data_IF_129899226190
#
_entry.id   IF_129899226190
#
_cell.length_a   1.000
_cell.length_b   1.000
_cell.length_c   1.000
_cell.angle_alpha   90.00
_cell.angle_beta   90.00
_cell.angle_gamma   90.00
#
_symmetry.space_group_name_H-M   'P 1'
#
loop_
_entity.id
_entity.type
_entity.pdbx_description
1 polymer ?
#
# COMPACT_ATOMS: atom_id res chain seq x y z
N UNK A 1 -1.86 36.57 -70.26
CA UNK A 1 -1.87 36.42 -68.49
C UNK A 1 -2.40 34.80 -68.00
N UNK A 2 -1.51 33.84 -67.84
CA UNK A 2 -1.90 33.06 -66.96
C UNK A 2 -1.92 32.84 -65.42
N UNK A 3 -2.67 33.07 -64.71
CA UNK A 3 -2.17 33.04 -63.41
C UNK A 3 -2.47 31.64 -62.44
N UNK A 4 -1.12 31.19 -62.30
CA UNK A 4 -1.35 29.77 -61.60
C UNK A 4 -1.38 29.55 -59.72
N UNK A 5 -2.19 29.49 -59.63
CA UNK A 5 -3.06 29.59 -58.26
C UNK A 5 -2.31 28.23 -57.55
N UNK A 6 -1.31 28.67 -56.76
CA UNK A 6 -0.66 27.78 -55.79
C UNK A 6 -1.83 27.52 -54.63
N UNK A 7 -2.03 26.14 -54.64
CA UNK A 7 -3.04 25.73 -53.21
C UNK A 7 -1.55 25.31 -52.15
N UNK A 8 -1.71 25.36 -51.35
CA UNK A 8 -0.61 24.86 -50.10
C UNK A 8 -1.28 23.84 -49.25
N UNK A 9 -0.75 22.68 -49.87
CA UNK A 9 -0.75 21.50 -49.39
C UNK A 9 -0.62 21.59 -47.51
N UNK A 10 -1.85 21.53 -46.67
CA UNK A 10 -1.83 21.66 -45.50
C UNK A 10 -1.02 19.91 -44.77
N UNK A 11 0.21 19.70 -44.57
CA UNK A 11 0.34 18.33 -44.11
C UNK A 11 0.19 18.13 -42.71
N UNK A 12 -1.12 17.55 -42.63
CA UNK A 12 -1.54 17.31 -41.46
C UNK A 12 -0.92 16.15 -40.93
N UNK A 13 0.20 16.27 -40.16
CA UNK A 13 1.52 15.54 -39.08
C UNK A 13 0.24 15.31 -38.40
N UNK A 14 -0.50 13.91 -38.37
CA UNK A 14 -1.04 13.12 -37.13
C UNK A 14 0.44 12.31 -36.67
N UNK A 15 0.09 13.55 -35.42
CA UNK A 15 1.17 13.36 -34.51
C UNK A 15 0.85 11.78 -33.32
N UNK A 16 1.23 11.11 -33.99
CA UNK A 16 1.05 9.33 -33.40
C UNK A 16 1.51 9.35 -31.67
N UNK A 17 0.68 10.35 -31.17
CA UNK A 17 0.90 10.43 -29.77
C UNK A 17 1.38 9.24 -28.95
N UNK A 18 2.57 8.77 -28.53
CA UNK A 18 3.05 7.50 -28.31
C UNK A 18 2.20 7.25 -27.02
N UNK A 19 2.09 5.25 -27.06
CA UNK A 19 1.67 5.26 -25.59
C UNK A 19 2.23 4.83 -24.86
N UNK A 20 1.68 5.04 -23.74
CA UNK A 20 2.58 4.60 -22.54
C UNK A 20 3.27 3.43 -22.96
N UNK A 21 5.05 3.34 -22.47
CA UNK A 21 5.73 2.87 -22.53
C UNK A 21 6.27 2.09 -20.99
N UNK A 22 6.66 0.77 -20.71
CA UNK A 22 6.77 0.37 -19.89
C UNK A 22 7.71 0.83 -18.63
N UNK A 23 8.78 1.31 -19.31
CA UNK A 23 9.95 2.17 -18.78
C UNK A 23 9.12 3.42 -17.96
N UNK A 24 8.17 4.25 -18.70
CA UNK A 24 7.70 5.48 -18.25
C UNK A 24 7.06 4.82 -16.85
N UNK A 25 6.25 3.79 -17.20
CA UNK A 25 5.33 3.22 -15.96
C UNK A 25 5.90 3.29 -15.16
N UNK A 26 6.57 2.45 -14.94
CA UNK A 26 7.76 1.62 -13.65
C UNK A 26 8.08 3.07 -12.80
N UNK A 27 8.72 3.97 -13.86
CA UNK A 27 9.61 5.14 -12.77
C UNK A 27 8.21 6.05 -12.52
N UNK A 28 6.85 6.24 -12.84
CA UNK A 28 6.12 6.77 -12.13
C UNK A 28 5.30 5.88 -11.23
N UNK A 29 4.98 4.61 -11.28
CA UNK A 29 4.66 4.01 -10.08
C UNK A 29 6.03 3.88 -8.66
N UNK A 30 7.10 3.78 -9.34
CA UNK A 30 8.64 4.02 -8.52
C UNK A 30 9.07 4.80 -7.99
N UNK A 31 8.02 6.29 -8.14
CA UNK A 31 8.28 7.43 -7.35
C UNK A 31 7.31 7.56 -6.03
N UNK A 32 6.21 6.33 -5.95
CA UNK A 32 5.27 6.53 -4.73
C UNK A 32 5.79 5.20 -3.72
N UNK A 33 6.88 5.17 -4.13
CA UNK A 33 7.63 3.55 -3.19
C UNK A 33 9.27 4.32 -2.49
N UNK A 34 9.95 3.74 -1.35
CA UNK A 34 8.83 2.80 -0.53
C UNK A 34 7.78 2.99 0.24
N UNK A 35 6.59 1.91 0.33
CA UNK A 35 5.95 2.53 1.66
C UNK A 35 6.21 1.86 2.75
N UNK A 36 5.74 2.39 3.91
CA UNK A 36 5.71 1.68 5.19
C UNK A 36 4.40 0.63 5.28
N UNK A 37 4.42 -0.95 5.51
CA UNK A 37 3.57 -1.60 6.24
C UNK A 37 3.39 -1.61 7.53
N UNK A 38 2.37 -1.10 7.80
CA UNK A 38 1.94 -1.27 9.35
C UNK A 38 1.52 -2.51 9.89
N UNK A 39 1.82 -2.81 11.02
CA UNK A 39 0.93 -3.46 11.55
C UNK A 39 -0.03 -2.57 12.33
N UNK A 40 -2.16 -2.51 12.23
CA UNK A 40 -3.01 -1.76 13.38
C UNK A 40 -3.42 -2.60 14.14
N UNK A 41 -2.98 -1.91 15.51
CA UNK A 41 -2.96 -2.20 16.78
C UNK A 41 -4.41 -1.27 17.26
N UNK A 42 -5.66 -2.03 17.10
CA UNK A 42 -7.24 -1.03 17.80
C UNK A 42 -6.77 -0.86 19.34
N UNK A 43 -7.02 0.59 19.94
CA UNK A 43 -7.15 0.82 21.04
C UNK A 43 -7.87 -0.06 22.15
N UNK A 44 -9.07 -0.49 21.19
CA UNK A 44 -10.16 -0.97 21.62
C UNK A 44 -11.01 -2.43 20.38
N UNK A 45 -10.93 -3.37 21.02
CA UNK A 45 -11.77 -4.44 20.48
C UNK A 45 -12.17 -5.28 21.11
N UNK A 46 -13.66 -5.80 20.97
CA UNK A 46 -14.57 -6.42 21.45
C UNK A 46 -15.02 -8.08 20.57
N UNK A 47 -14.43 -9.24 21.31
CA UNK A 47 -15.52 -10.67 19.97
C UNK A 47 -15.30 -11.44 21.53
N UNK A 48 -16.77 -12.15 20.74
CA UNK A 48 -17.33 -13.47 21.55
C UNK A 48 -16.29 -14.43 21.63
N UNK A 49 -16.29 -15.16 22.64
CA UNK A 49 -15.07 -15.98 22.86
C UNK A 49 -15.25 -17.76 21.65
N UNK A 50 -14.31 -17.93 21.40
CA UNK A 50 -14.42 -19.37 20.60
C UNK A 50 -14.66 -18.69 18.69
N UNK A 51 -15.01 -17.16 18.24
CA UNK A 51 -14.77 -16.76 17.08
C UNK A 51 -13.39 -16.65 16.59
N UNK A 52 -13.18 -16.62 15.28
CA UNK A 52 -11.87 -16.15 14.93
C UNK A 52 -11.52 -14.74 14.93
N UNK A 53 -12.52 -14.09 15.54
CA UNK A 53 -11.87 -12.81 15.98
C UNK A 53 -11.21 -12.31 17.52
N UNK A 54 -12.09 -13.42 18.13
CA UNK A 54 -10.97 -13.73 19.24
C UNK A 54 -10.20 -14.32 19.56
N UNK A 55 -9.73 -15.22 18.44
CA UNK A 55 -8.64 -15.78 18.33
C UNK A 55 -7.46 -14.83 18.19
N UNK A 56 -7.77 -14.01 16.93
CA UNK A 56 -6.96 -12.95 16.58
C UNK A 56 -6.28 -12.16 17.61
N UNK A 57 -7.41 -11.12 18.29
CA UNK A 57 -7.46 -10.23 19.37
C UNK A 57 -6.24 -11.20 20.50
N UNK A 58 -6.77 -12.53 20.73
CA UNK A 58 -5.99 -13.18 21.96
C UNK A 58 -4.40 -12.91 21.41
N UNK A 59 -4.37 -13.53 20.04
CA UNK A 59 -2.80 -13.39 19.11
C UNK A 59 -1.95 -12.36 19.60
N UNK A 60 -2.83 -10.94 19.45
CA UNK A 60 -2.65 -9.90 19.04
C UNK A 60 -2.05 -9.73 20.70
N UNK A 61 -3.09 -9.68 21.68
CA UNK A 61 -2.67 -9.51 22.98
C UNK A 61 -1.47 -10.08 23.36
N UNK A 62 -0.80 -10.93 23.13
CA UNK A 62 0.25 -11.97 23.59
C UNK A 62 1.62 -11.59 23.06
N UNK A 63 1.35 -11.30 21.69
CA UNK A 63 2.21 -10.35 20.57
C UNK A 63 2.90 -8.94 21.50
N UNK A 64 1.78 -8.45 21.74
CA UNK A 64 1.92 -6.65 22.41
C UNK A 64 2.39 -7.02 23.73
N UNK A 65 1.87 -8.24 24.27
CA UNK A 65 2.68 -8.39 25.75
C UNK A 65 3.99 -8.75 25.71
N UNK A 66 4.56 -9.68 24.61
CA UNK A 66 5.44 -9.99 24.64
C UNK A 66 6.88 -8.70 24.13
N UNK A 67 6.24 -8.00 23.15
CA UNK A 67 6.55 -6.85 22.76
C UNK A 67 7.50 -5.57 24.13
N UNK A 68 6.66 -6.13 25.42
CA UNK A 68 7.10 -5.07 26.45
C UNK A 68 6.23 -3.26 26.37
N UNK A 69 5.84 -3.36 24.96
CA UNK A 69 5.27 -1.54 24.82
C UNK A 69 4.08 -1.50 24.98
N UNK A 70 3.31 -2.02 25.23
CA UNK A 70 1.76 -2.29 25.15
C UNK A 70 1.34 -2.72 26.96
N UNK A 71 0.39 -1.79 27.51
CA UNK A 71 -0.36 -2.58 28.76
C UNK A 71 -2.23 -3.26 27.93
N UNK A 72 -1.61 -4.35 27.84
CA UNK A 72 -3.68 -4.87 27.59
C UNK A 72 -4.14 -5.45 29.08
N UNK A 73 -5.61 -5.43 29.00
CA UNK A 73 -6.53 -5.88 29.69
C UNK A 73 -7.40 -6.25 28.70
N UNK A 74 -8.10 -7.67 29.64
CA UNK A 74 -9.15 -7.96 29.41
C UNK A 74 -10.61 -7.99 30.18
N UNK A 75 -11.64 -7.53 29.75
CA UNK A 75 -13.16 -7.70 30.71
C UNK A 75 -13.83 -8.29 29.79
N UNK A 76 -14.36 -8.91 31.04
CA UNK A 76 -15.87 -9.45 30.05
C UNK A 76 -17.01 -9.05 30.34
N UNK A 77 -17.98 -8.49 29.41
CA UNK A 77 -19.25 -8.09 29.46
C UNK A 77 -20.36 -8.80 28.26
N UNK A 78 -21.38 -8.53 28.51
CA UNK A 78 -22.85 -9.17 27.71
C UNK A 78 -22.14 -10.57 26.80
N UNK A 79 -21.38 -11.39 27.34
CA UNK A 79 -21.36 -12.56 26.72
C UNK A 79 -19.86 -12.26 25.39
N UNK A 80 -19.46 -11.41 25.54
CA UNK A 80 -18.46 -10.67 24.63
C UNK A 80 -16.86 -10.78 25.48
N UNK A 81 -15.78 -10.49 25.39
CA UNK A 81 -14.55 -10.13 25.46
C UNK A 81 -14.19 -8.82 24.96
N UNK A 82 -13.63 -7.34 25.77
CA UNK A 82 -13.85 -6.93 25.30
C UNK A 82 -11.57 -6.52 25.70
N UNK A 83 -11.33 -6.30 24.44
CA UNK A 83 -9.29 -6.36 24.81
C UNK A 83 -9.68 -4.68 24.24
N UNK A 84 -8.42 -4.22 25.23
CA UNK A 84 -8.02 -2.68 25.59
C UNK A 84 -6.45 -2.58 25.38
N UNK A 85 -6.26 -1.97 24.73
CA UNK A 85 -4.57 -2.22 24.31
C UNK A 85 -3.82 -0.24 24.42
N UNK A 86 -3.21 -0.49 25.76
CA UNK A 86 -2.71 1.03 25.33
C UNK A 86 -0.83 1.09 25.38
N UNK A 87 -0.21 2.14 24.51
CA UNK A 87 0.46 2.49 24.54
C UNK A 87 1.58 2.33 25.67
N UNK A 88 2.53 2.02 26.27
CA UNK A 88 3.66 2.93 27.31
C UNK A 88 4.08 3.76 27.35
N UNK A 89 4.68 4.39 28.05
CA UNK A 89 5.75 5.87 27.58
C UNK A 89 6.82 5.44 27.28
N UNK A 90 7.22 4.18 27.49
CA UNK A 90 8.91 4.01 26.91
C UNK A 90 8.60 3.24 25.18
N UNK A 91 7.46 2.90 25.06
CA UNK A 91 7.27 2.41 23.87
C UNK A 91 8.37 3.48 22.79
N UNK A 92 8.71 2.73 21.41
CA UNK A 92 9.20 2.86 20.38
C UNK A 92 8.53 4.21 19.71
N UNK A 93 9.15 4.95 19.49
CA UNK A 93 8.71 6.80 18.96
C UNK A 93 8.05 6.09 17.63
N UNK A 94 8.87 5.35 16.84
CA UNK A 94 8.11 5.29 15.84
C UNK A 94 6.53 4.39 15.40
N UNK A 95 5.85 4.25 16.81
CA UNK A 95 4.60 3.53 16.55
C UNK A 95 3.59 5.48 17.02
N UNK A 96 2.93 5.58 15.99
CA UNK A 96 1.83 6.49 15.84
C UNK A 96 0.76 5.78 16.73
N UNK A 97 0.29 7.27 17.02
CA UNK A 97 -1.35 7.04 16.88
C UNK A 97 -2.16 7.36 15.75
N UNK A 98 -3.16 6.09 15.23
CA UNK A 98 -3.95 6.40 14.59
C UNK A 98 -5.34 6.73 15.03
N UNK A 99 -6.37 6.73 14.11
CA UNK A 99 -7.84 6.98 14.31
C UNK A 99 -8.29 6.22 15.54
N UNK A 100 -8.09 4.43 15.11
CA UNK A 100 -8.60 4.33 15.89
C UNK A 100 -7.77 2.77 16.84
N UNK A 101 -6.50 3.48 17.21
CA UNK A 101 -5.59 2.78 17.78
C UNK A 101 -4.50 3.42 17.33
N UNK A 102 -3.27 2.47 17.19
CA UNK A 102 -2.14 3.07 16.46
C UNK A 102 -1.36 1.75 15.56
N UNK A 103 -0.52 2.91 14.99
CA UNK A 103 0.31 2.38 13.82
C UNK A 103 1.75 1.49 14.07
N UNK A 104 2.05 0.75 14.21
CA UNK A 104 3.31 0.09 14.75
C UNK A 104 4.10 0.02 13.03
N UNK A 105 4.90 0.81 12.38
CA UNK A 105 5.77 0.67 11.51
C UNK A 105 6.37 -1.20 11.20
N UNK A 106 5.83 -2.04 10.46
CA UNK A 106 6.35 -3.51 10.41
C UNK A 106 7.48 -3.77 9.51
N UNK A 107 7.57 -3.29 7.99
CA UNK A 107 8.62 -2.85 7.25
C UNK A 107 7.94 -1.89 6.60
N UNK A 108 9.39 -2.24 5.08
CA UNK A 108 8.91 -1.66 3.70
C UNK A 108 8.37 -2.48 2.57
N UNK A 109 7.23 -1.80 1.81
CA UNK A 109 7.17 -2.51 0.60
C UNK A 109 7.70 -1.65 -0.69
N UNK A 110 8.63 -2.23 -1.35
CA UNK A 110 9.54 -1.91 -2.62
C UNK A 110 8.44 -1.91 -3.95
N UNK A 111 8.91 -1.13 -4.86
CA UNK A 111 8.58 -1.51 -6.63
C UNK A 111 9.49 -2.80 -7.03
N UNK A 112 9.21 -3.75 -7.97
CA UNK A 112 9.95 -4.68 -8.13
C UNK A 112 9.98 -3.89 -9.45
N UNK A 113 8.90 -4.54 -10.19
CA UNK A 113 8.41 -4.45 -11.89
C UNK A 113 7.28 -4.56 -12.33
N UNK A 114 6.87 -4.32 -13.86
CA UNK A 114 5.78 -4.22 -14.44
C UNK A 114 5.39 -5.70 -14.69
N UNK A 115 4.78 -6.45 -14.65
CA UNK A 115 4.20 -7.68 -15.32
C UNK A 115 3.57 -7.65 -16.12
N UNK A 116 2.36 -6.99 -16.46
CA UNK A 116 1.49 -6.74 -17.81
C UNK A 116 1.45 -5.24 -17.60
N UNK A 117 0.94 -4.87 -19.27
CA UNK A 117 0.58 -3.63 -19.43
C UNK A 117 -0.27 -3.75 -20.64
N UNK A 118 -1.43 -3.02 -20.42
CA UNK A 118 -2.63 -3.07 -21.05
C UNK A 118 -2.56 -1.16 -21.47
N UNK A 119 -2.11 -0.80 -22.99
CA UNK A 119 -1.93 0.65 -23.02
C UNK A 119 -2.99 0.73 -24.40
N UNK A 120 -3.51 1.88 -24.61
CA UNK A 120 -4.20 2.45 -25.32
C UNK A 120 -3.95 4.62 -25.21
N UNK A 121 -4.41 5.04 -26.37
CA UNK A 121 -3.83 6.56 -26.61
C UNK A 121 -3.99 7.65 -25.32
N UNK A 122 -5.05 6.99 -24.54
CA UNK A 122 -5.61 8.19 -23.51
C UNK A 122 -5.81 7.37 -22.33
N UNK A 123 -5.27 5.99 -21.94
CA UNK A 123 -5.59 5.46 -20.77
C UNK A 123 -4.57 4.15 -20.61
N UNK A 124 -3.89 3.55 -19.52
CA UNK A 124 -3.50 2.86 -19.68
C UNK A 124 -3.51 1.84 -18.32
N UNK A 125 -3.66 0.65 -17.87
CA UNK A 125 -3.46 -0.29 -16.58
C UNK A 125 -2.49 -0.99 -16.61
N UNK A 126 -1.78 -0.99 -15.66
CA UNK A 126 -0.66 -1.61 -15.24
C UNK A 126 -0.98 -2.80 -14.14
N UNK A 127 -0.75 -4.23 -14.19
CA UNK A 127 0.13 -5.35 -13.05
C UNK A 127 1.09 -5.17 -12.96
N UNK A 128 1.59 -4.86 -11.61
CA UNK A 128 3.01 -4.66 -11.31
C UNK A 128 3.28 -5.25 -10.08
N UNK A 129 4.52 -6.01 -9.46
CA UNK A 129 4.96 -6.35 -8.37
C UNK A 129 5.13 -5.98 -7.15
N UNK A 130 5.14 -5.52 -5.98
CA UNK A 130 5.79 -4.80 -4.83
C UNK A 130 6.64 -6.04 -4.30
N UNK A 131 7.78 -5.79 -3.74
CA UNK A 131 8.34 -7.32 -2.36
C UNK A 131 8.41 -6.71 -1.15
N UNK A 132 8.05 -7.27 0.38
CA UNK A 132 8.37 -6.65 1.06
C UNK A 132 9.59 -6.78 1.88
N UNK A 133 10.33 -5.79 2.17
CA UNK A 133 12.01 -5.67 2.17
C UNK A 133 11.73 -4.83 3.81
N UNK A 134 13.43 -4.44 4.17
CA UNK A 134 13.59 -4.04 5.39
C UNK A 134 12.80 -4.45 6.78
N UNK A 135 12.76 -5.13 7.17
CA UNK A 135 12.20 -5.63 8.22
C UNK A 135 12.11 -4.60 9.39
N UNK A 136 11.20 -4.34 10.62
CA UNK A 136 11.96 -3.49 12.06
C UNK A 136 11.62 -4.72 12.80
N UNK A 137 12.23 -3.92 13.63
CA UNK A 137 12.02 -4.86 14.98
C UNK A 137 11.16 -5.23 15.31
N UNK A 138 9.89 -4.47 14.76
CA UNK A 138 8.35 -5.00 15.37
C UNK A 138 7.74 -5.92 14.07
N UNK A 139 8.71 -6.58 13.05
CA UNK A 139 7.90 -7.03 11.97
C UNK A 139 7.53 -8.38 12.57
N UNK A 140 7.79 -9.11 13.84
CA UNK A 140 7.52 -10.47 14.07
C UNK A 140 6.15 -10.31 14.88
N UNK A 141 5.39 -9.08 15.23
CA UNK A 141 3.68 -8.60 15.71
C UNK A 141 3.14 -8.87 14.20
N UNK A 142 3.81 -8.17 12.63
CA UNK A 142 3.14 -8.49 11.47
C UNK A 142 2.87 -10.15 11.04
N UNK A 143 4.16 -10.75 11.38
CA UNK A 143 4.18 -11.92 11.16
C UNK A 143 3.35 -12.92 11.89
N UNK A 144 2.72 -12.79 13.18
CA UNK A 144 1.83 -13.20 14.12
C UNK A 144 0.61 -13.18 13.88
N UNK A 145 -0.12 -11.92 12.61
CA UNK A 145 -1.13 -11.85 12.42
C UNK A 145 -1.16 -12.09 11.02
N UNK A 146 -0.18 -12.18 10.12
CA UNK A 146 -0.29 -12.22 8.75
C UNK A 146 0.56 -13.70 8.74
N UNK A 147 -0.37 -14.90 9.16
CA UNK A 147 1.23 -15.79 8.64
C UNK A 147 1.19 -16.07 7.37
N UNK A 148 0.51 -15.32 6.36
CA UNK A 148 1.09 -15.67 5.01
C UNK A 148 1.92 -14.86 4.26
N UNK A 149 2.44 -13.90 5.35
CA UNK A 149 3.62 -12.60 4.57
C UNK A 149 4.87 -13.40 5.44
N UNK A 150 5.69 -13.70 4.54
CA UNK A 150 7.29 -12.98 4.62
C UNK A 150 7.78 -12.12 4.21
N UNK A 151 9.47 -11.91 4.84
CA UNK A 151 9.84 -11.05 4.21
C UNK A 151 10.60 -11.88 2.70
N UNK A 152 10.45 -10.93 1.60
CA UNK A 152 10.95 -11.31 0.29
C UNK A 152 10.07 -11.60 -0.74
N UNK A 153 8.68 -12.12 -0.48
CA UNK A 153 7.46 -12.14 -0.43
C UNK A 153 7.04 -11.24 -1.93
N UNK A 154 6.79 -11.34 -2.85
CA UNK A 154 5.99 -10.51 -4.16
C UNK A 154 4.41 -10.67 -3.93
N UNK A 155 3.93 -9.61 -3.72
CA UNK A 155 2.27 -9.23 -4.09
C UNK A 155 2.21 -8.26 -5.21
N UNK A 156 0.78 -8.87 -6.08
CA UNK A 156 0.41 -8.14 -7.43
C UNK A 156 -0.32 -6.92 -6.80
N UNK A 157 -0.18 -5.78 -7.68
CA UNK A 157 -0.75 -4.13 -7.29
C UNK A 157 -0.98 -4.00 -8.73
N UNK A 158 -1.86 -2.93 -9.03
CA UNK A 158 -2.46 -2.63 -9.91
C UNK A 158 -2.26 -1.09 -9.88
N UNK A 159 -2.40 -0.55 -11.36
CA UNK A 159 -1.99 1.09 -11.64
C UNK A 159 -2.75 1.35 -12.72
N UNK A 160 -3.80 2.70 -12.31
CA UNK A 160 -4.41 3.08 -13.81
C UNK A 160 -3.90 4.39 -14.03
N UNK A 161 -3.30 4.90 -15.42
CA UNK A 161 -2.45 5.79 -15.72
C UNK A 161 -3.76 6.74 -16.84
N UNK A 162 -3.68 7.87 -16.84
CA UNK A 162 -4.50 8.72 -17.80
C UNK A 162 -3.36 10.03 -18.40
N UNK A 163 -3.68 10.12 -20.10
CA UNK A 163 -3.04 11.13 -20.67
C UNK A 163 -3.78 12.04 -20.44
N UNK A 164 -3.21 13.18 -19.83
CA UNK A 164 -3.60 14.61 -19.98
C UNK A 164 -2.52 15.97 -20.92
N UNK A 165 -2.93 16.33 -21.40
CA UNK A 165 -2.51 17.33 -22.43
C UNK A 165 -0.81 16.79 -22.77
N UNK A 166 -1.24 15.73 -23.58
CA UNK A 166 0.69 15.10 -24.01
C UNK A 166 0.71 14.33 -22.57
N UNK A 167 0.81 14.12 -21.07
CA UNK A 167 1.56 13.98 -20.25
C UNK A 167 0.60 12.87 -19.66
N UNK A 168 1.26 11.57 -19.14
CA UNK A 168 1.23 10.68 -18.64
C UNK A 168 1.44 10.51 -17.13
N UNK A 169 0.19 10.32 -16.23
CA UNK A 169 -0.41 10.66 -15.23
C UNK A 169 -0.59 9.14 -14.69
N UNK A 170 -0.01 8.92 -13.40
CA UNK A 170 -0.70 7.55 -12.38
C UNK A 170 -1.79 8.24 -11.51
N UNK A 171 -3.32 7.98 -12.04
CA UNK A 171 -4.46 8.70 -11.27
C UNK A 171 -4.71 7.52 -10.19
N UNK A 172 -4.26 6.20 -10.36
CA UNK A 172 -5.08 5.25 -9.00
C UNK A 172 -3.83 4.22 -9.07
N UNK A 173 -4.11 3.59 -7.93
CA UNK A 173 -3.36 2.29 -7.49
C UNK A 173 -4.44 1.64 -6.40
N UNK A 174 -4.22 0.45 -6.43
CA UNK A 174 -4.71 -0.74 -5.23
C UNK A 174 -3.74 -0.27 -4.11
N UNK A 175 -2.81 0.27 -4.26
CA UNK A 175 -1.90 0.43 -3.01
C UNK A 175 -2.64 1.00 -1.49
N UNK A 176 -2.52 0.52 -0.77
CA UNK A 176 -2.93 0.90 0.48
C UNK A 176 -2.33 1.49 1.43
N UNK A 177 -0.90 1.70 1.46
CA UNK A 177 0.34 1.79 2.44
C UNK A 177 0.67 2.84 1.90
N UNK A 178 1.23 4.03 3.11
CA UNK A 178 1.90 5.09 2.92
C UNK A 178 2.79 5.30 2.33
N UNK A 179 3.67 6.23 1.58
CA UNK A 179 5.01 6.26 1.25
C UNK A 179 6.16 6.55 2.55
N UNK A 180 7.23 5.97 2.62
CA UNK A 180 8.37 6.42 3.79
C UNK A 180 8.20 7.84 3.41
N UNK A 181 8.49 8.91 4.45
CA UNK A 181 9.01 10.24 4.42
C UNK A 181 10.04 10.12 5.01
#
# INVERSE_FOLDING_TARGET
MRTALLLPALLLTLACSPKLDRRKAEDLIRANYPVVVPVMVPEKASAGKGTPAYLRLTTLKENLDKSGWFESSVRAEGGQETFTFRLKPDAPKTIKAAPQGFSIPAAEAVFVRAVKMESTREGARVSYEIRLEKPTAQFPLFEGLHQEVRVGQTKPRHATFERKNGTWTLTATDEVFRKVE
#
